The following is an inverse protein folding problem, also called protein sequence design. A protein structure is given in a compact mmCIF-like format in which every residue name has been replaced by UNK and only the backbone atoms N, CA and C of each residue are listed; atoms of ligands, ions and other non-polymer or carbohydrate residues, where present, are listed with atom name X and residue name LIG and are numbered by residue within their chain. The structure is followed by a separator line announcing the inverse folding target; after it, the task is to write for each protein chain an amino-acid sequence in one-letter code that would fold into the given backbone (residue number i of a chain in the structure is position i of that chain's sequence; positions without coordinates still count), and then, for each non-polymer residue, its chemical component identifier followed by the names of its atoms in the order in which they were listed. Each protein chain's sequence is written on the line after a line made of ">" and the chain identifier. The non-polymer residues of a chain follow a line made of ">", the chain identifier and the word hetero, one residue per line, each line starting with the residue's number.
data_IF_513716549095
#
_entry.id   IF_513716549095
#
_cell.length_a   1.000
_cell.length_b   1.000
_cell.length_c   1.000
_cell.angle_alpha   90.00
_cell.angle_beta   90.00
_cell.angle_gamma   90.00
#
_symmetry.space_group_name_H-M   'P 1'
#
loop_
_entity.id
_entity.type
_entity.pdbx_description
1 polymer ?
#
# COMPACT_ATOMS: atom_id res chain seq x y z
N UNK A 1 -9.20 9.57 -1.61
CA UNK A 1 -8.80 7.87 -2.30
C UNK A 1 -9.39 7.18 -2.10
N UNK A 2 -10.52 6.84 -0.98
CA UNK A 2 -11.54 6.25 -1.25
C UNK A 2 -12.70 6.24 -2.86
N UNK A 3 -13.17 7.47 -3.00
CA UNK A 3 -14.13 7.81 -3.63
C UNK A 3 -13.26 7.47 -5.15
N UNK A 4 -11.99 7.90 -4.95
CA UNK A 4 -11.29 7.78 -5.97
C UNK A 4 -11.37 5.98 -6.52
N UNK A 5 -11.11 5.37 -5.59
CA UNK A 5 -11.01 3.64 -5.46
C UNK A 5 -12.24 3.81 -6.38
N UNK A 6 -13.23 3.97 -5.29
CA UNK A 6 -15.03 3.26 -5.89
C UNK A 6 -14.78 3.97 -7.62
N UNK A 7 -14.48 4.77 -8.16
CA UNK A 7 -14.51 5.21 -9.50
C UNK A 7 -13.74 4.23 -10.33
N UNK A 8 -13.03 4.05 -9.72
CA UNK A 8 -11.35 3.55 -10.91
C UNK A 8 -11.39 1.83 -10.16
N UNK A 9 -11.65 1.37 -9.50
CA UNK A 9 -11.26 0.04 -8.99
C UNK A 9 -12.34 -0.55 -8.17
N UNK A 10 -14.00 -0.36 -8.57
CA UNK A 10 -14.58 -0.82 -7.60
C UNK A 10 -15.05 -1.99 -7.27
N UNK A 11 -15.45 -2.44 -5.65
CA UNK A 11 -15.45 -3.24 -5.07
C UNK A 11 -16.29 -4.58 -6.25
N UNK A 12 -17.12 -4.58 -6.99
CA UNK A 12 -17.62 -5.32 -7.92
C UNK A 12 -16.23 -6.17 -8.52
N UNK A 13 -14.75 -5.18 -8.68
CA UNK A 13 -13.81 -6.04 -9.65
C UNK A 13 -13.19 -6.80 -8.47
N UNK A 14 -13.43 -6.84 -7.48
CA UNK A 14 -12.54 -7.74 -6.16
C UNK A 14 -11.27 -7.74 -6.46
N UNK A 15 -10.67 -6.42 -6.95
CA UNK A 15 -9.49 -6.14 -6.97
C UNK A 15 -8.30 -6.44 -5.94
N UNK A 16 -7.20 -6.82 -5.75
CA UNK A 16 -6.05 -7.01 -4.45
C UNK A 16 -5.86 -5.93 -4.53
N UNK A 17 -5.54 -5.16 -3.39
CA UNK A 17 -5.57 -4.19 -3.00
C UNK A 17 -4.36 -3.54 -2.17
N UNK A 18 -2.89 -3.04 -2.02
CA UNK A 18 -1.71 -2.85 -1.21
C UNK A 18 -2.02 -1.86 -1.38
N UNK A 19 -1.80 -1.42 0.14
CA UNK A 19 -1.64 0.31 0.98
C UNK A 19 -0.08 -0.11 1.17
N UNK A 20 1.09 0.68 0.95
CA UNK A 20 2.24 1.26 1.41
C UNK A 20 2.17 2.03 2.31
N UNK A 21 2.71 1.69 3.28
CA UNK A 21 2.94 2.85 4.26
C UNK A 21 1.60 2.99 5.13
N UNK A 22 0.86 1.75 5.69
CA UNK A 22 -0.15 2.03 5.87
C UNK A 22 -0.92 2.40 7.29
N UNK A 23 0.43 2.91 8.42
CA UNK A 23 0.14 3.18 9.43
C UNK A 23 -0.85 2.40 10.37
N UNK A 24 -1.28 3.49 10.87
CA UNK A 24 -2.55 2.44 11.65
C UNK A 24 -4.06 2.03 10.83
N UNK A 25 -3.91 1.90 9.29
CA UNK A 25 -4.85 1.45 8.64
C UNK A 25 -6.02 2.24 8.10
N UNK A 26 -6.17 3.40 8.54
CA UNK A 26 -7.22 4.47 8.18
C UNK A 26 -7.75 4.45 6.77
N UNK A 27 -6.93 4.41 6.02
CA UNK A 27 -7.24 4.14 4.46
C UNK A 27 -7.82 2.82 4.22
N UNK A 28 -7.24 1.77 4.72
CA UNK A 28 -7.99 0.32 4.53
C UNK A 28 -9.63 0.00 5.15
N UNK A 29 -9.62 0.65 6.54
CA UNK A 29 -10.95 0.89 6.83
C UNK A 29 -12.06 1.55 6.47
N UNK A 30 -11.60 2.91 5.45
CA UNK A 30 -12.29 3.41 4.51
C UNK A 30 -12.76 2.57 3.19
N UNK A 31 -11.82 2.00 2.79
CA UNK A 31 -12.03 0.89 1.89
C UNK A 31 -13.12 -0.08 2.33
N UNK A 32 -12.57 -0.85 3.63
CA UNK A 32 -13.69 -2.04 3.92
C UNK A 32 -15.39 -1.43 3.95
N UNK A 33 -15.16 -0.01 4.88
CA UNK A 33 -16.72 0.57 5.30
C UNK A 33 -17.64 0.91 4.01
N UNK A 34 -16.49 0.98 2.50
CA UNK A 34 -16.85 1.65 1.70
C UNK A 34 -17.44 0.20 0.26
N UNK A 35 -17.51 -0.94 1.43
CA UNK A 35 -18.02 -2.45 0.69
C UNK A 35 -16.60 -3.05 -0.02
N UNK A 36 -15.86 -2.93 0.26
CA UNK A 36 -14.55 -4.15 -0.70
C UNK A 36 -13.86 -5.07 0.26
N UNK A 37 -14.18 -6.22 -0.42
CA UNK A 37 -13.48 -7.76 0.58
C UNK A 37 -12.24 -7.36 1.46
N UNK A 38 -12.89 -7.28 2.69
CA UNK A 38 -11.32 -7.26 3.67
C UNK A 38 -10.07 -8.51 3.39
N UNK A 39 -10.61 -9.58 2.64
CA UNK A 39 -9.40 -10.86 2.00
C UNK A 39 -8.71 -9.70 1.15
N UNK A 40 -8.98 -8.97 0.25
CA UNK A 40 -8.25 -8.46 -0.58
C UNK A 40 -7.54 -7.18 -0.64
N UNK A 41 -7.48 -6.97 1.04
CA UNK A 41 -7.01 -5.69 1.52
C UNK A 41 -5.71 -6.15 1.90
N UNK A 42 -4.44 -5.05 1.58
CA UNK A 42 -3.05 -5.10 2.59
C UNK A 42 -2.89 -4.62 2.88
N UNK A 43 -1.89 -3.71 3.88
CA UNK A 43 -1.53 -2.98 4.56
C UNK A 43 -0.34 -3.09 4.51
N UNK A 44 0.91 -2.24 4.35
CA UNK A 44 2.34 -2.42 5.22
C UNK A 44 2.81 -1.75 5.40
N UNK A 45 3.30 -1.55 6.29
CA UNK A 45 4.55 -0.28 7.17
C UNK A 45 6.03 -1.00 8.07
N UNK A 46 7.07 -0.19 7.66
CA UNK A 46 7.89 -0.47 8.23
C UNK A 46 7.81 -0.32 9.95
N UNK A 47 6.89 0.02 10.65
CA UNK A 47 6.77 0.11 12.35
C UNK A 47 6.07 -1.25 13.01
N UNK A 48 6.82 -1.88 13.55
CA UNK A 48 5.77 -2.99 13.93
C UNK A 48 4.97 -2.73 14.48
N UNK A 49 4.90 -1.32 15.40
CA UNK A 49 4.14 -0.38 16.63
C UNK A 49 2.71 -0.34 15.60
N UNK A 50 2.79 0.60 14.40
CA UNK A 50 1.71 0.89 13.61
C UNK A 50 0.73 -0.90 13.11
N UNK A 51 1.90 -1.48 12.81
CA UNK A 51 0.81 -3.40 12.06
C UNK A 51 0.44 -3.39 13.42
N UNK A 52 0.98 -3.67 14.98
CA UNK A 52 0.31 -3.57 16.22
C UNK A 52 -0.87 -2.93 16.45
N UNK A 53 -1.02 -1.76 16.31
CA UNK A 53 -1.96 -0.69 16.29
C UNK A 53 -3.27 -1.29 14.99
N UNK A 54 -3.20 -1.66 13.44
CA UNK A 54 -3.93 -1.69 12.87
C UNK A 54 -4.45 -2.96 13.18
N UNK A 55 -3.48 -4.18 13.61
CA UNK A 55 -4.39 -5.04 13.90
C UNK A 55 -5.25 -5.33 15.23
N UNK A 56 -5.29 -4.81 15.80
CA UNK A 56 -6.04 -4.41 17.16
C UNK A 56 -7.15 -3.46 16.72
N UNK A 57 -7.55 -2.43 15.91
CA UNK A 57 -8.34 -2.07 15.27
C UNK A 57 -9.40 -2.64 13.98
N UNK A 58 -8.84 -3.76 13.57
CA UNK A 58 -9.27 -4.74 12.38
C UNK A 58 -10.05 -5.66 13.61
N UNK A 59 -9.53 -6.31 14.33
CA UNK A 59 -10.01 -6.96 15.35
C UNK A 59 -11.41 -6.17 15.91
N UNK A 60 -11.24 -5.00 16.21
CA UNK A 60 -12.44 -4.09 17.11
C UNK A 60 -13.45 -3.83 16.25
N UNK A 61 -13.23 -3.71 15.26
CA UNK A 61 -14.09 -3.12 13.61
C UNK A 61 -14.57 -4.70 13.19
N UNK A 62 -13.76 -5.73 13.37
CA UNK A 62 -15.11 -7.07 12.46
C UNK A 62 -14.13 -7.12 11.03
N UNK A 63 -12.86 -6.67 10.67
CA UNK A 63 -11.88 -6.44 9.65
C UNK A 63 -11.12 -7.34 9.73
N UNK A 64 -11.11 -8.29 10.76
CA UNK A 64 -9.59 -8.53 10.97
C UNK A 64 -9.24 -9.62 9.57
N UNK A 65 -9.98 -9.74 8.41
CA UNK A 65 -9.31 -10.12 7.14
C UNK A 65 -8.73 -9.54 6.42
N UNK A 66 -8.40 -7.93 6.42
CA UNK A 66 -7.54 -7.15 5.92
C UNK A 66 -6.06 -7.74 6.67
N UNK A 67 -5.27 -7.52 5.98
CA UNK A 67 -3.70 -8.02 6.51
C UNK A 67 -2.84 -7.08 6.33
N UNK A 68 -2.11 -6.63 7.82
CA UNK A 68 -1.46 -5.83 8.16
C UNK A 68 0.11 -6.34 8.17
N UNK A 69 0.98 -5.96 7.36
CA UNK A 69 2.62 -6.91 7.72
C UNK A 69 3.47 -5.90 7.98
N UNK A 70 4.34 -6.23 8.31
CA UNK A 70 5.78 -4.86 8.94
C UNK A 70 6.78 -5.17 7.46
N UNK A 71 6.93 -4.35 7.30
CA UNK A 71 7.87 -4.48 5.76
C UNK A 71 8.28 -3.38 5.18
N UNK A 72 9.77 -3.31 5.31
CA UNK A 72 10.67 -1.67 4.56
C UNK A 72 10.07 -1.92 3.05
N UNK A 73 9.49 -1.41 2.71
CA UNK A 73 9.11 -1.20 1.11
C UNK A 73 10.15 -0.91 0.26
N UNK A 74 11.79 -0.33 0.40
CA UNK A 74 12.62 -0.17 -0.23
C UNK A 74 13.66 -1.29 -0.31
N UNK A 75 13.38 -2.36 0.49
CA UNK A 75 14.13 -3.18 1.33
C UNK A 75 13.61 -4.75 1.47
N UNK A 76 12.85 -4.75 1.22
CA UNK A 76 11.72 -6.34 1.66
C UNK A 76 11.02 -6.69 0.69
N UNK A 77 10.72 -8.08 0.70
CA UNK A 77 9.76 -8.25 -0.15
C UNK A 77 8.38 -8.42 0.07
N UNK A 78 7.65 -7.20 -0.85
CA UNK A 78 6.08 -7.29 0.04
C UNK A 78 5.66 -8.87 0.17
N UNK A 79 4.34 -8.58 0.96
CA UNK A 79 3.89 -9.89 1.16
C UNK A 79 2.42 -9.82 -0.20
N UNK A 80 2.30 -11.21 -1.00
CA UNK A 80 1.26 -11.77 -1.95
C UNK A 80 -0.16 -11.22 -1.77
N UNK A 81 -0.81 -11.30 -2.31
CA UNK A 81 -2.38 -11.67 -1.95
C UNK A 81 -2.66 -13.46 -2.18
N UNK A 82 -3.59 -13.74 -1.77
CA UNK A 82 -4.09 -14.81 -1.73
C UNK A 82 -4.12 -15.53 -3.17
N UNK A 83 -3.72 -16.89 -3.21
CA UNK A 83 -3.63 -17.08 -4.52
C UNK A 83 -2.68 -16.71 -5.33
N UNK A 84 -1.52 -15.86 -5.22
CA UNK A 84 -0.51 -15.63 -5.81
C UNK A 84 0.42 -17.07 -5.41
N UNK A 85 1.10 -17.50 -6.78
CA UNK A 85 2.40 -18.49 -6.41
C UNK A 85 3.80 -17.95 -5.98
N UNK A 86 4.47 -18.86 -5.56
CA UNK A 86 6.03 -18.29 -4.78
C UNK A 86 6.50 -17.89 -6.27
N UNK A 87 7.12 -16.79 -6.12
CA UNK A 87 8.17 -16.45 -7.05
C UNK A 87 7.15 -15.44 -8.30
N UNK A 88 5.79 -15.47 -8.57
CA UNK A 88 5.13 -14.39 -9.04
C UNK A 88 4.92 -13.01 -8.95
N UNK A 89 5.96 -12.06 -9.86
CA UNK A 89 5.89 -10.89 -9.76
C UNK A 89 4.71 -9.77 -10.55
N UNK A 90 3.95 -8.80 -10.00
CA UNK A 90 3.09 -8.65 -10.87
C UNK A 90 1.74 -9.02 -10.19
N UNK A 91 1.50 -8.86 -8.66
CA UNK A 91 0.19 -9.56 -8.55
C UNK A 91 -0.85 -8.85 -7.59
N UNK A 92 -0.73 -7.67 -8.14
CA UNK A 92 -1.35 -6.38 -7.39
C UNK A 92 -2.40 -5.47 -8.71
N UNK A 93 -3.63 -5.72 -8.47
CA UNK A 93 -4.21 -5.07 -9.19
C UNK A 93 -4.19 -3.25 -9.32
N UNK A 94 -4.06 -2.72 -7.71
CA UNK A 94 -4.38 -1.73 -7.17
C UNK A 94 -2.99 -1.29 -6.11
N UNK A 95 -2.33 -0.61 -6.07
CA UNK A 95 -1.32 -0.24 -5.08
C UNK A 95 -1.76 1.60 -4.56
N UNK A 96 -1.62 1.84 -3.64
CA UNK A 96 -1.67 2.95 -2.55
C UNK A 96 -0.77 3.21 -1.65
N UNK A 97 -0.46 4.59 -1.81
CA UNK A 97 0.44 5.60 -1.28
C UNK A 97 -0.23 7.08 -0.60
N UNK A 98 -0.25 6.85 0.60
CA UNK A 98 -0.97 8.22 1.27
C UNK A 98 0.28 8.62 1.96
N UNK A 99 1.25 9.53 1.24
CA UNK A 99 2.55 10.42 2.00
C UNK A 99 3.96 9.25 2.11
N UNK A 100 3.71 8.24 2.20
CA UNK A 100 4.89 6.92 2.21
C UNK A 100 5.85 7.88 1.61
N UNK A 101 5.68 7.71 0.08
CA UNK A 101 6.76 8.06 -1.13
C UNK A 101 7.30 9.49 -0.45
N UNK A 102 6.48 10.55 -0.07
CA UNK A 102 6.94 11.98 0.68
C UNK A 102 8.18 11.58 1.77
N UNK A 103 7.60 10.99 2.57
CA UNK A 103 8.60 10.74 4.00
C UNK A 103 9.66 9.89 3.32
N UNK A 104 9.80 9.17 2.75
CA UNK A 104 10.94 8.56 2.18
C UNK A 104 11.99 9.18 1.30
N UNK A 105 11.34 10.41 0.39
CA UNK A 105 11.79 11.60 -0.46
C UNK A 105 12.68 12.20 0.55
N UNK A 106 11.73 13.06 1.44
CA UNK A 106 12.76 13.65 2.07
C UNK A 106 13.48 12.76 3.88
N UNK A 107 13.71 11.75 3.26
CA UNK A 107 14.70 10.98 4.34
C UNK A 107 15.86 10.99 3.85
N UNK A 108 17.50 10.78 4.58
CA UNK A 108 18.80 11.21 4.59
C UNK A 108 19.49 10.23 3.37
N UNK A 109 20.18 11.74 2.14
CA UNK A 109 20.34 10.95 0.90
C UNK A 109 21.32 9.90 1.15
N UNK A 110 22.18 9.26 0.59
CA UNK A 110 23.23 8.34 0.52
C UNK A 110 24.67 8.87 0.34
N UNK A 111 25.54 8.94 0.30
CA UNK A 111 26.70 9.42 0.29
C UNK A 111 27.56 9.74 -0.96
N UNK A 112 26.87 9.49 -2.07
CA UNK A 112 26.49 10.68 -3.48
C UNK A 112 25.69 11.11 -3.49
N UNK A 113 24.72 11.59 -2.82
CA UNK A 113 23.66 12.31 -2.45
C UNK A 113 22.46 11.99 -3.38
N UNK A 114 21.75 10.81 -3.49
CA UNK A 114 20.62 10.01 -3.99
C UNK A 114 19.81 10.10 -2.79
N UNK A 115 18.47 10.42 -3.15
CA UNK A 115 17.44 10.12 -2.22
C UNK A 115 17.24 8.57 -2.37
N UNK A 116 16.66 8.10 -0.93
CA UNK A 116 16.15 6.74 -1.19
C UNK A 116 15.13 6.32 -1.61
N UNK A 117 14.36 7.73 -1.98
CA UNK A 117 13.36 7.25 -2.81
C UNK A 117 13.53 7.27 -4.64
N UNK A 118 14.40 7.04 -4.97
CA UNK A 118 15.33 6.58 -6.59
C UNK A 118 14.61 5.15 -7.01
N UNK A 119 14.65 4.40 -5.87
CA UNK A 119 14.21 2.96 -6.08
C UNK A 119 12.62 2.84 -6.24
N UNK A 120 11.95 3.21 -5.60
CA UNK A 120 10.42 3.52 -5.41
C UNK A 120 9.49 3.01 -6.59
N UNK A 121 9.49 3.93 -7.93
CA UNK A 121 8.78 3.21 -8.72
C UNK A 121 9.12 2.17 -9.53
N UNK A 122 10.48 1.49 -9.73
CA UNK A 122 10.60 0.48 -10.01
C UNK A 122 10.06 -0.82 -9.05
N UNK A 123 10.06 -0.89 -7.77
CA UNK A 123 9.19 -1.73 -6.51
C UNK A 123 7.86 -1.19 -6.99
N UNK A 124 7.55 0.00 -6.95
CA UNK A 124 5.91 -0.40 -7.38
C UNK A 124 5.38 -1.12 -9.30
N UNK A 125 6.42 -0.90 -10.10
CA UNK A 125 6.04 -1.47 -11.36
C UNK A 125 6.33 -2.89 -11.39
N UNK A 126 7.24 -3.16 -10.13
CA UNK A 126 7.62 -4.82 -10.05
C UNK A 126 6.22 -5.81 -9.46
N UNK A 127 5.56 -5.33 -8.48
CA UNK A 127 4.43 -5.03 -8.13
C UNK A 127 3.00 -5.16 -8.80
N UNK A 128 2.99 -4.39 -9.46
CA UNK A 128 1.84 -4.00 -10.12
C UNK A 128 1.46 -5.35 -11.82
N UNK A 129 0.05 -5.72 -11.63
CA UNK A 129 -0.11 -6.62 -12.42
C UNK A 129 0.19 -5.30 -14.15
N UNK A 130 0.01 -6.13 -15.24
CA UNK A 130 -0.45 -5.32 -16.62
C UNK A 130 -1.53 -4.74 -16.36
N UNK A 131 -2.12 -2.99 -16.61
CA UNK A 131 -3.18 -2.60 -15.97
C UNK A 131 -3.82 -2.01 -14.72
N UNK A 132 -2.80 -2.32 -14.08
CA UNK A 132 -3.31 -2.20 -12.90
C UNK A 132 -2.99 -0.55 -12.49
N UNK A 133 -2.96 -0.18 -11.18
CA UNK A 133 -3.50 1.15 -11.00
C UNK A 133 -2.68 1.44 -9.58
N UNK A 134 -2.24 2.85 -9.82
CA UNK A 134 -1.43 3.04 -8.70
C UNK A 134 -1.48 4.26 -8.42
N UNK A 135 -2.16 4.72 -7.40
CA UNK A 135 -2.68 6.38 -6.54
C UNK A 135 -1.74 6.61 -5.30
N UNK A 136 -1.19 7.66 -5.86
CA UNK A 136 -0.02 8.32 -4.71
C UNK A 136 -0.80 9.38 -4.86
N UNK A 137 -0.39 9.50 -3.58
CA UNK A 137 -1.14 11.52 -3.14
C UNK A 137 0.32 11.95 -2.66
N UNK A 138 1.11 12.94 -2.68
CA UNK A 138 2.06 13.70 -2.73
C UNK A 138 1.34 14.68 -2.25
N UNK A 139 2.38 15.20 -0.85
CA UNK A 139 2.51 17.02 -0.69
C UNK A 139 3.13 18.41 -1.43
N UNK A 140 3.95 17.40 -1.85
CA UNK A 140 4.85 18.38 -3.03
C UNK A 140 3.90 19.12 -3.64
N UNK A 141 3.86 20.28 -3.46
CA UNK A 141 3.72 21.35 -4.70
C UNK A 141 4.57 21.57 -5.88
N UNK A 142 4.65 20.88 -6.88
CA UNK A 142 5.14 21.24 -7.60
C UNK A 142 4.82 22.61 -8.23
N UNK A 143 5.62 23.52 -8.00
CA UNK A 143 5.74 24.86 -8.59
C UNK A 143 6.44 24.80 -9.88
N UNK A 144 5.29 24.77 -10.77
CA UNK A 144 6.00 24.89 -12.66
C UNK A 144 5.93 26.73 -12.61
#
# INVERSE_FOLDING_TARGET
>A
MVEWALENAPPSQKASILEVGSGNGTLLFGLFDAGYDASKLHGIDYSAGAIKLSKGIAQTRGASAIRFSECDFLNDEPPKPDGASDGEANVWDLILDKGTYDAIALGVKDEQGNSPAVKYPSRVARLLKPGGLFLITCMFRIVL
#
